data_IF_119583320667
#
_entry.id   IF_119583320667
#
_cell.length_a   1.000
_cell.length_b   1.000
_cell.length_c   1.000
_cell.angle_alpha   90.00
_cell.angle_beta   90.00
_cell.angle_gamma   90.00
#
_symmetry.space_group_name_H-M   'P 1'
#
loop_
_entity.id
_entity.type
_entity.pdbx_description
1 polymer ?
#
# COMPACT_ATOMS: atom_id res chain seq x y z
N UNK A 1 1.05 -79.16 -17.36
CA UNK A 1 0.41 -78.46 -16.25
C UNK A 1 1.80 -77.34 -15.85
N UNK A 2 1.56 -76.36 -16.00
CA UNK A 2 2.44 -75.34 -15.66
C UNK A 2 2.63 -74.92 -13.63
N UNK A 3 3.68 -73.68 -13.34
CA UNK A 3 3.95 -72.79 -14.31
C UNK A 3 4.80 -71.76 -14.04
N UNK A 4 5.13 -70.66 -14.41
CA UNK A 4 5.60 -69.26 -14.56
C UNK A 4 6.59 -69.27 -13.12
N UNK A 5 7.26 -68.28 -13.32
CA UNK A 5 7.64 -67.63 -12.58
C UNK A 5 9.49 -66.20 -13.02
N UNK A 6 8.98 -65.38 -13.54
CA UNK A 6 9.52 -63.97 -14.05
C UNK A 6 8.67 -63.05 -14.86
N UNK A 7 7.91 -62.14 -14.27
CA UNK A 7 8.76 -60.87 -13.59
C UNK A 7 7.82 -60.47 -12.45
N UNK A 8 9.52 -59.83 -11.59
CA UNK A 8 9.49 -59.24 -10.56
C UNK A 8 10.24 -57.86 -10.82
N UNK A 9 9.73 -57.49 -11.91
CA UNK A 9 10.85 -56.06 -12.52
C UNK A 9 9.75 -55.37 -13.06
N UNK A 10 8.28 -55.23 -12.80
CA UNK A 10 7.63 -54.20 -13.20
C UNK A 10 6.95 -52.89 -11.89
N UNK A 11 7.05 -53.62 -11.20
CA UNK A 11 6.84 -53.34 -9.71
C UNK A 11 7.14 -51.73 -9.23
N UNK A 12 8.52 -51.63 -9.61
CA UNK A 12 9.47 -50.44 -9.13
C UNK A 12 8.91 -48.96 -9.88
N UNK A 13 8.18 -49.12 -11.41
CA UNK A 13 7.73 -48.43 -12.17
C UNK A 13 6.52 -47.35 -11.82
N UNK A 14 5.65 -48.12 -10.60
CA UNK A 14 4.44 -47.36 -10.63
C UNK A 14 4.42 -46.40 -9.31
N UNK A 15 5.31 -46.57 -9.08
CA UNK A 15 5.58 -45.55 -7.56
C UNK A 15 5.89 -44.70 -7.95
N UNK A 16 6.05 -43.66 -8.72
CA UNK A 16 6.42 -42.24 -8.93
C UNK A 16 6.08 -41.55 -10.10
N UNK A 17 4.92 -41.66 -10.11
CA UNK A 17 3.99 -40.94 -10.55
C UNK A 17 2.08 -40.47 -9.82
N UNK A 18 2.97 -39.78 -8.63
CA UNK A 18 2.08 -38.67 -7.95
C UNK A 18 1.48 -38.50 -8.78
N UNK A 19 -0.15 -38.21 -8.90
CA UNK A 19 -1.05 -37.61 -9.55
C UNK A 19 -0.27 -35.93 -10.01
N UNK A 20 0.13 -35.39 -11.00
CA UNK A 20 0.42 -34.09 -10.66
C UNK A 20 -0.40 -33.33 -10.49
N UNK A 21 -0.36 -32.52 -9.19
CA UNK A 21 -0.70 -31.21 -8.42
C UNK A 21 -0.62 -30.36 -9.30
N UNK A 22 -1.33 -29.21 -9.59
CA UNK A 22 -1.16 -28.19 -10.37
C UNK A 22 0.47 -28.01 -10.32
N UNK A 23 1.34 -27.26 -11.11
CA UNK A 23 2.67 -27.54 -11.41
C UNK A 23 3.30 -26.76 -10.28
N UNK A 24 2.61 -25.09 -10.70
CA UNK A 24 3.11 -24.71 -9.54
C UNK A 24 2.79 -25.20 -7.82
N UNK A 25 2.09 -25.56 -7.69
CA UNK A 25 2.17 -26.51 -6.42
C UNK A 25 3.15 -27.98 -6.05
N UNK A 26 4.21 -28.11 -6.89
CA UNK A 26 4.92 -28.86 -6.97
C UNK A 26 5.86 -28.04 -6.50
N UNK A 27 6.04 -26.61 -6.53
CA UNK A 27 7.43 -25.65 -5.70
C UNK A 27 7.11 -25.41 -4.19
N UNK A 28 8.04 -26.06 -3.27
CA UNK A 28 7.74 -26.12 -2.00
C UNK A 28 7.28 -24.46 -1.42
N UNK A 29 8.15 -24.10 -2.32
CA UNK A 29 7.96 -22.28 -1.74
C UNK A 29 6.32 -21.19 -2.38
N UNK A 30 5.78 -22.56 -2.79
CA UNK A 30 4.32 -21.96 -3.50
C UNK A 30 3.27 -22.58 -1.87
N UNK A 31 3.79 -23.70 -1.92
CA UNK A 31 3.01 -24.56 -0.57
C UNK A 31 3.25 -23.70 0.79
N UNK A 32 4.26 -23.55 0.98
CA UNK A 32 4.99 -22.58 2.15
C UNK A 32 3.96 -21.20 2.06
N UNK A 33 4.04 -20.06 1.14
CA UNK A 33 3.43 -19.12 1.37
C UNK A 33 2.04 -18.67 1.26
N UNK A 34 1.12 -19.92 0.72
CA UNK A 34 -0.25 -20.64 1.10
C UNK A 34 -0.49 -21.14 2.57
N UNK A 35 0.71 -21.78 2.77
CA UNK A 35 0.28 -22.10 4.37
C UNK A 35 0.52 -20.75 5.21
N UNK A 36 1.78 -20.11 4.89
CA UNK A 36 1.52 -18.76 5.65
C UNK A 36 0.56 -17.91 5.81
N UNK A 37 -0.17 -17.56 4.24
CA UNK A 37 -1.01 -16.72 3.94
C UNK A 37 -2.56 -17.18 5.14
N UNK A 38 -2.75 -18.35 4.97
CA UNK A 38 -3.80 -19.22 6.35
C UNK A 38 -3.14 -18.73 7.70
N UNK A 39 -2.13 -19.06 8.08
CA UNK A 39 -1.85 -18.62 9.64
C UNK A 39 -1.48 -17.55 10.30
N UNK A 40 -0.49 -16.77 9.14
CA UNK A 40 0.70 -15.34 9.86
C UNK A 40 -0.84 -14.13 9.13
N UNK A 41 -1.35 -14.45 7.84
CA UNK A 41 -1.80 -13.11 7.35
C UNK A 41 -3.56 -12.98 7.34
N UNK A 42 -4.06 -14.49 7.23
CA UNK A 42 -5.76 -14.19 7.74
C UNK A 42 -6.50 -13.86 9.05
N UNK A 43 -5.70 -14.29 10.09
CA UNK A 43 -6.11 -13.96 11.39
C UNK A 43 -6.05 -12.24 11.49
N UNK A 44 -4.90 -11.44 10.59
CA UNK A 44 -5.18 -9.85 11.34
C UNK A 44 -5.99 -9.17 10.08
N UNK A 45 -6.57 -9.65 8.47
CA UNK A 45 -7.12 -9.45 7.48
C UNK A 45 -8.47 -9.89 7.07
N UNK A 46 -8.90 -11.17 7.96
CA UNK A 46 -10.47 -11.62 7.45
C UNK A 46 -10.69 -11.81 9.15
N UNK A 47 -12.29 -12.13 9.02
CA UNK A 47 -12.75 -12.53 10.46
C UNK A 47 -12.56 -14.62 10.36
N UNK A 48 -12.39 -14.57 11.46
CA UNK A 48 -12.07 -15.77 11.56
C UNK A 48 -13.25 -17.30 10.47
N UNK A 49 -14.28 -16.88 10.94
CA UNK A 49 -15.20 -17.92 10.52
C UNK A 49 -15.60 -17.95 8.61
N UNK A 50 -14.41 -16.89 8.12
CA UNK A 50 -14.17 -17.06 6.77
C UNK A 50 -12.90 -17.79 6.38
N UNK A 51 -12.14 -17.89 7.10
CA UNK A 51 -10.65 -18.67 6.87
C UNK A 51 -10.46 -19.57 5.90
N UNK A 52 -11.45 -20.85 6.64
CA UNK A 52 -11.65 -21.86 5.99
C UNK A 52 -11.81 -22.04 4.46
N UNK A 53 -12.98 -21.67 4.59
CA UNK A 53 -13.71 -21.09 3.16
C UNK A 53 -12.93 -20.22 1.96
N UNK A 54 -12.38 -19.40 2.39
CA UNK A 54 -11.52 -18.82 1.44
C UNK A 54 -9.83 -19.39 1.34
N UNK A 55 -9.51 -20.04 2.13
CA UNK A 55 -8.66 -20.62 1.68
C UNK A 55 -8.98 -22.54 1.10
N UNK A 56 -9.93 -22.63 1.41
CA UNK A 56 -10.31 -23.82 0.20
C UNK A 56 -10.23 -23.38 -1.09
N UNK A 57 -11.06 -21.99 -1.41
CA UNK A 57 -11.19 -21.63 -2.68
C UNK A 57 -9.81 -21.25 -3.68
N UNK A 58 -8.67 -20.98 -2.22
CA UNK A 58 -7.48 -20.32 -3.13
C UNK A 58 -6.62 -21.94 -3.63
N UNK A 59 -6.81 -22.47 -2.55
CA UNK A 59 -6.15 -24.16 -2.94
C UNK A 59 -6.76 -24.53 -4.29
N UNK A 60 -8.11 -24.56 -4.26
CA UNK A 60 -8.65 -25.08 -5.32
C UNK A 60 -8.52 -24.56 -7.14
N UNK A 61 -8.50 -23.38 -6.53
CA UNK A 61 -8.02 -22.03 -7.85
C UNK A 61 -6.75 -22.59 -8.27
N UNK A 62 -5.75 -22.82 -7.23
CA UNK A 62 -3.74 -23.14 -7.73
C UNK A 62 -3.83 -24.32 -8.13
N UNK A 63 -4.98 -25.68 -7.32
CA UNK A 63 -4.82 -27.26 -7.36
C UNK A 63 -5.11 -26.42 -9.48
N UNK A 64 -6.48 -26.31 -9.66
CA UNK A 64 -6.73 -26.34 -11.02
C UNK A 64 -6.33 -25.99 -12.21
N UNK A 65 -4.32 -25.46 -12.08
CA UNK A 65 -3.55 -24.64 -12.70
C UNK A 65 -2.99 -26.10 -13.88
N UNK A 66 -3.27 -27.79 -12.74
CA UNK A 66 -3.03 -28.73 -13.53
C UNK A 66 -4.04 -29.25 -14.32
N UNK A 67 -5.33 -28.74 -14.39
CA UNK A 67 -6.36 -29.47 -15.19
C UNK A 67 -6.74 -28.15 -16.47
N UNK A 68 -5.70 -27.69 -17.17
CA UNK A 68 -5.90 -27.60 -18.61
C UNK A 68 -6.40 -28.27 -19.40
N UNK A 69 -6.54 -27.88 -20.22
CA UNK A 69 -7.10 -29.17 -21.41
C UNK A 69 -5.69 -29.25 -22.36
N UNK A 70 -5.75 -31.01 -22.31
CA UNK A 70 -4.52 -31.65 -23.02
C UNK A 70 -4.44 -31.58 -24.41
N UNK A 71 -3.61 -30.57 -25.29
CA UNK A 71 -3.44 -30.11 -26.16
C UNK A 71 -2.17 -30.46 -26.85
N UNK A 72 -1.66 -31.04 -28.38
CA UNK A 72 -0.17 -31.33 -28.31
C UNK A 72 0.26 -30.26 -28.67
N UNK A 73 0.35 -29.38 -29.05
CA UNK A 73 0.77 -27.89 -29.72
C UNK A 73 0.36 -27.04 -28.88
N UNK A 74 0.02 -27.42 -27.24
CA UNK A 74 -0.38 -25.73 -26.34
C UNK A 74 0.16 -26.93 -24.75
N UNK A 75 -0.83 -27.61 -24.73
CA UNK A 75 -0.61 -28.08 -22.95
C UNK A 75 -0.16 -29.50 -23.23
N UNK A 76 0.55 -30.11 -22.66
CA UNK A 76 0.73 -31.86 -22.09
C UNK A 76 0.25 -32.44 -21.08
N UNK A 77 0.15 -31.37 -19.88
CA UNK A 77 0.16 -31.80 -18.43
C UNK A 77 1.56 -31.63 -17.73
N UNK A 78 2.55 -31.66 -18.43
CA UNK A 78 4.16 -31.25 -17.99
C UNK A 78 4.84 -30.18 -18.36
N UNK A 79 5.87 -29.57 -17.18
CA UNK A 79 6.77 -28.72 -17.41
C UNK A 79 8.25 -29.03 -17.21
N UNK A 80 9.21 -28.63 -17.62
CA UNK A 80 10.40 -28.04 -17.43
C UNK A 80 10.57 -27.40 -15.74
N UNK A 81 11.55 -27.54 -14.82
CA UNK A 81 11.79 -26.99 -13.79
C UNK A 81 11.98 -25.27 -13.94
N UNK A 82 12.70 -24.95 -15.12
CA UNK A 82 12.68 -23.12 -15.52
C UNK A 82 11.40 -22.40 -15.87
N UNK A 83 10.60 -23.30 -16.65
CA UNK A 83 8.92 -23.24 -16.55
C UNK A 83 8.06 -22.89 -15.24
N UNK A 84 8.40 -24.15 -14.42
CA UNK A 84 7.91 -24.21 -13.36
C UNK A 84 8.52 -23.08 -12.29
N UNK A 85 9.50 -23.05 -12.18
CA UNK A 85 10.23 -21.56 -11.61
C UNK A 85 10.06 -20.32 -11.73
N UNK A 86 9.43 -19.82 -12.74
CA UNK A 86 9.15 -19.10 -13.43
C UNK A 86 7.53 -18.66 -13.35
N UNK A 87 6.82 -19.94 -13.25
CA UNK A 87 5.36 -19.68 -12.85
C UNK A 87 5.33 -19.61 -11.24
N UNK A 88 5.66 -20.26 -10.59
CA UNK A 88 5.61 -20.31 -8.98
C UNK A 88 6.54 -18.73 -8.61
N UNK A 89 7.41 -17.90 -9.23
CA UNK A 89 7.97 -16.77 -8.89
C UNK A 89 6.71 -15.94 -9.20
N UNK A 90 6.11 -15.67 -10.55
CA UNK A 90 5.14 -14.30 -10.75
C UNK A 90 3.96 -14.89 -9.90
N UNK A 91 3.74 -15.91 -9.35
CA UNK A 91 2.47 -15.94 -8.32
C UNK A 91 2.63 -15.69 -7.08
N UNK A 92 4.15 -16.29 -6.41
CA UNK A 92 4.44 -15.85 -5.37
C UNK A 92 4.77 -14.50 -5.19
N UNK A 93 5.37 -13.51 -6.07
CA UNK A 93 4.94 -11.64 -6.21
C UNK A 93 4.06 -11.14 -6.04
N UNK A 94 3.11 -11.86 -6.78
CA UNK A 94 1.36 -11.35 -7.14
C UNK A 94 0.62 -11.46 -5.94
N UNK A 95 1.05 -12.72 -5.04
CA UNK A 95 0.59 -12.97 -3.61
C UNK A 95 1.26 -12.25 -2.67
N UNK A 96 2.50 -12.16 -3.17
CA UNK A 96 3.14 -10.86 -1.71
C UNK A 96 2.41 -9.85 -2.08
N UNK A 97 2.54 -8.77 -3.00
CA UNK A 97 1.59 -7.71 -3.60
C UNK A 97 0.29 -7.82 -2.56
N UNK A 98 -0.25 -8.70 -2.92
CA UNK A 98 -1.62 -8.55 -2.04
C UNK A 98 -1.13 -8.56 -0.73
N UNK A 99 -0.65 -9.19 0.07
CA UNK A 99 0.00 -9.31 1.38
C UNK A 99 0.57 -8.02 1.78
N UNK A 100 1.52 -7.29 0.83
CA UNK A 100 2.44 -6.07 0.92
C UNK A 100 1.10 -4.82 1.08
N UNK A 101 -0.05 -5.29 0.23
CA UNK A 101 -0.71 -3.98 -0.06
C UNK A 101 -1.78 -3.31 1.19
N UNK A 102 -1.87 -4.15 2.74
CA UNK A 102 -2.18 -3.61 3.45
C UNK A 102 -3.94 -3.86 3.14
N UNK A 103 -4.64 -5.03 2.88
CA UNK A 103 -5.80 -4.94 2.33
C UNK A 103 -6.60 -4.83 3.57
N UNK A 104 -6.81 -4.05 4.37
CA UNK A 104 -7.36 -4.23 5.66
C UNK A 104 -8.67 -4.53 5.67
N UNK A 105 -9.01 -5.39 6.64
CA UNK A 105 -10.63 -6.28 7.10
C UNK A 105 -11.92 -4.76 6.69
N UNK A 106 -12.67 -5.41 6.26
CA UNK A 106 -13.99 -4.35 6.37
C UNK A 106 -14.22 -3.75 7.79
N UNK A 107 -14.25 -1.96 7.59
CA UNK A 107 -14.46 -1.48 8.52
C UNK A 107 -13.58 -2.14 9.89
N UNK A 108 -12.45 -1.73 10.23
CA UNK A 108 -11.26 -2.59 11.05
C UNK A 108 -11.50 -1.44 12.20
N UNK A 109 -12.28 -0.46 12.15
CA UNK A 109 -11.94 1.05 13.51
C UNK A 109 -13.31 0.21 14.82
N UNK A 110 -12.89 0.00 16.12
CA UNK A 110 -13.16 -0.28 16.86
C UNK A 110 -14.36 1.17 17.21
N UNK A 111 -14.53 2.13 17.28
CA UNK A 111 -14.65 3.15 17.60
C UNK A 111 -14.74 4.30 16.43
N UNK A 112 -15.70 5.32 16.25
CA UNK A 112 -15.36 6.44 15.84
C UNK A 112 -15.97 6.13 14.00
N UNK A 113 -16.26 7.33 13.45
CA UNK A 113 -16.39 7.14 12.04
C UNK A 113 -15.16 6.66 10.96
N UNK A 114 -15.18 5.92 10.43
CA UNK A 114 -14.41 6.09 9.18
C UNK A 114 -14.64 5.74 7.89
N UNK A 115 -14.42 6.71 7.20
CA UNK A 115 -14.75 6.31 5.29
C UNK A 115 -13.83 5.54 4.62
N UNK A 116 -14.05 4.50 4.15
CA UNK A 116 -13.31 3.66 3.87
C UNK A 116 -13.72 3.28 1.93
N UNK A 117 -13.03 3.63 1.12
CA UNK A 117 -13.31 2.87 0.29
C UNK A 117 -13.62 1.82 -0.65
N UNK A 118 -14.34 0.86 -0.87
CA UNK A 118 -14.88 -0.08 -1.25
C UNK A 118 -14.83 0.34 -2.73
N UNK A 119 -15.09 -1.46 -3.31
CA UNK A 119 -15.46 -1.45 -5.08
C UNK A 119 -16.53 -3.02 -4.15
N UNK A 120 -17.72 -2.19 -4.58
CA UNK A 120 -18.69 -3.20 -4.61
C UNK A 120 -19.01 -4.38 -6.01
N UNK A 121 -18.59 -5.42 -5.59
CA UNK A 121 -18.37 -6.66 -6.51
C UNK A 121 -19.91 -7.24 -7.25
N UNK A 122 -20.58 -6.88 -6.81
CA UNK A 122 -22.16 -6.63 -7.66
C UNK A 122 -22.32 -5.54 -9.20
N UNK A 123 -21.35 -4.80 -8.97
CA UNK A 123 -21.87 -3.56 -9.89
C UNK A 123 -20.41 -2.97 -10.67
N UNK A 124 -18.93 -3.65 -9.84
CA UNK A 124 -17.94 -3.35 -9.97
C UNK A 124 -17.27 -1.55 -10.07
N UNK A 125 -18.84 -1.24 -9.02
CA UNK A 125 -18.29 0.59 -8.68
C UNK A 125 -17.66 0.49 -7.26
N UNK A 126 -16.29 1.67 -7.44
CA UNK A 126 -16.15 2.48 -6.33
C UNK A 126 -16.77 3.40 -5.38
N UNK A 127 -17.22 2.86 -4.36
CA UNK A 127 -17.84 3.79 -3.43
C UNK A 127 -17.54 4.05 -2.07
N UNK A 128 -17.64 5.19 -1.50
CA UNK A 128 -17.29 5.48 -0.27
C UNK A 128 -18.36 4.56 1.21
N UNK A 129 -17.62 3.86 1.93
CA UNK A 129 -18.22 3.44 2.86
C UNK A 129 -18.43 3.93 4.04
N UNK A 130 -19.38 3.91 4.84
CA UNK A 130 -19.27 4.84 6.15
C UNK A 130 -19.38 3.70 6.84
N UNK A 131 -18.17 3.31 7.97
CA UNK A 131 -17.92 2.17 9.16
C UNK A 131 -18.47 3.11 9.75
N UNK A 132 -19.67 3.14 10.75
CA UNK A 132 -20.07 4.30 11.73
C UNK A 132 -20.21 3.44 13.18
N UNK A 133 -19.17 3.67 14.07
CA UNK A 133 -19.22 3.22 15.58
C UNK A 133 -19.95 4.29 16.04
N UNK A 134 -19.65 4.11 17.75
CA UNK A 134 -19.39 4.93 18.82
C UNK A 134 -18.67 5.91 18.38
N UNK A 135 -18.74 7.52 18.81
CA UNK A 135 -18.00 8.35 17.88
C UNK A 135 -17.19 8.77 19.35
N UNK A 136 -17.33 8.54 20.44
CA UNK A 136 -16.57 8.18 21.98
C UNK A 136 -15.51 6.79 21.75
N UNK A 137 -14.26 7.11 21.47
CA UNK A 137 -13.09 6.23 21.66
C UNK A 137 -13.04 5.87 22.93
N UNK A 138 -13.45 6.55 23.89
CA UNK A 138 -12.90 6.26 25.22
C UNK A 138 -12.19 7.36 25.87
N UNK A 139 -11.77 7.26 26.78
CA UNK A 139 -11.06 7.88 28.24
C UNK A 139 -9.26 7.21 28.27
N UNK A 140 -8.51 8.79 28.28
CA UNK A 140 -7.05 8.17 28.36
C UNK A 140 -6.48 8.75 29.50
N UNK A 141 -6.13 8.53 30.73
CA UNK A 141 -5.77 8.95 31.99
C UNK A 141 -4.15 9.11 31.32
N UNK A 142 -3.25 10.38 31.52
CA UNK A 142 -2.09 10.91 31.39
C UNK A 142 -1.45 11.04 32.53
N UNK A 143 -0.61 11.13 33.26
CA UNK A 143 0.32 11.34 33.91
C UNK A 143 1.62 11.81 33.67
N UNK A 144 1.76 12.93 34.56
CA UNK A 144 3.18 13.81 34.06
C UNK A 144 3.79 14.40 35.08
N UNK A 145 5.02 14.57 35.40
CA UNK A 145 5.69 15.00 36.33
C UNK A 145 5.88 16.90 36.35
N UNK A 146 5.20 17.70 37.03
CA UNK A 146 5.83 19.06 36.49
C UNK A 146 7.28 19.17 35.65
N UNK A 147 7.75 20.31 34.85
CA UNK A 147 8.46 20.50 33.98
C UNK A 147 8.89 19.48 33.07
N UNK A 148 7.96 18.40 32.87
CA UNK A 148 7.92 17.50 32.00
C UNK A 148 6.95 17.87 30.83
N UNK A 149 7.22 17.34 29.25
CA UNK A 149 6.49 17.84 28.44
C UNK A 149 5.37 16.89 28.34
N UNK A 150 3.50 17.27 28.40
CA UNK A 150 2.47 16.41 28.07
C UNK A 150 1.93 16.28 26.63
N UNK A 151 2.16 14.96 26.93
CA UNK A 151 1.86 14.80 25.15
C UNK A 151 0.30 13.99 24.92
N UNK A 152 -0.72 14.68 24.21
CA UNK A 152 -2.14 14.29 24.05
C UNK A 152 -2.09 13.89 22.95
N UNK A 153 -2.08 12.34 22.88
CA UNK A 153 -2.08 11.71 21.68
C UNK A 153 -3.77 11.17 20.51
N UNK A 154 -4.09 12.21 20.05
CA UNK A 154 -5.26 11.28 19.20
C UNK A 154 -5.31 10.44 18.13
N UNK A 155 -4.24 10.23 17.72
CA UNK A 155 -3.82 9.28 16.57
C UNK A 155 -4.71 7.67 16.93
N UNK A 156 -5.56 7.12 15.64
CA UNK A 156 -6.24 6.02 15.41
C UNK A 156 -5.79 5.08 14.80
N UNK A 157 -5.06 3.87 14.83
CA UNK A 157 -4.48 3.15 13.66
C UNK A 157 -5.10 3.01 12.23
N UNK A 158 -6.56 3.88 12.21
CA UNK A 158 -7.15 3.75 10.69
C UNK A 158 -7.72 5.21 10.65
N UNK A 159 -6.97 5.98 11.20
CA UNK A 159 -6.84 7.48 10.69
C UNK A 159 -6.12 7.49 9.31
N UNK A 160 -5.08 7.17 9.17
CA UNK A 160 -4.07 7.14 8.31
C UNK A 160 -4.67 6.80 6.97
N UNK A 161 -6.24 5.78 6.52
CA UNK A 161 -6.58 5.24 6.00
C UNK A 161 -7.96 5.80 5.73
N UNK A 162 -8.26 6.38 6.44
CA UNK A 162 -9.88 7.04 6.43
C UNK A 162 -10.12 8.05 5.42
N UNK A 163 -10.55 8.27 4.40
CA UNK A 163 -10.85 9.10 3.64
C UNK A 163 -11.81 10.81 4.22
N UNK A 164 -11.43 11.47 3.56
CA UNK A 164 -12.54 12.45 3.99
C UNK A 164 -12.17 13.01 5.74
N UNK A 165 -11.01 12.74 6.20
CA UNK A 165 -11.06 13.08 7.30
C UNK A 165 -10.27 14.70 7.19
N UNK A 166 -10.62 15.73 8.40
CA UNK A 166 -10.64 17.18 8.17
C UNK A 166 -9.10 17.09 9.15
N UNK A 167 -9.78 18.17 10.45
CA UNK A 167 -8.21 18.81 11.58
C UNK A 167 -8.89 17.66 13.06
N UNK A 168 -7.81 17.72 13.65
CA UNK A 168 -7.89 17.67 15.01
C UNK A 168 -7.44 18.94 15.49
N UNK A 169 -8.99 18.56 16.87
CA UNK A 169 -9.25 20.29 17.39
C UNK A 169 -9.25 19.23 18.65
N UNK A 170 -7.89 20.12 19.21
CA UNK A 170 -7.72 19.99 20.90
C UNK A 170 -9.02 21.13 21.48
N UNK A 171 -9.19 20.49 22.87
CA UNK A 171 -9.86 21.47 23.72
C UNK A 171 -9.41 21.30 25.12
N UNK A 172 -9.78 22.10 25.98
CA UNK A 172 -9.72 22.30 27.25
C UNK A 172 -11.04 22.18 27.61
N UNK A 173 -11.54 20.92 28.72
CA UNK A 173 -12.96 21.50 29.13
C UNK A 173 -12.63 21.98 30.69
N UNK A 174 -13.72 22.41 30.99
CA UNK A 174 -13.88 23.25 32.26
C UNK A 174 -14.71 22.55 32.54
N UNK A 175 -15.00 22.42 34.18
CA UNK A 175 -16.24 22.00 35.16
C UNK A 175 -17.86 22.87 34.92
N UNK A 176 -17.83 23.76 34.28
CA UNK A 176 -19.03 24.53 34.17
C UNK A 176 -19.10 24.10 32.52
N UNK A 177 -18.79 22.97 32.19
CA UNK A 177 -18.88 22.10 30.98
C UNK A 177 -18.43 23.06 29.17
N UNK A 178 -17.97 24.09 29.71
CA UNK A 178 -17.41 25.13 28.61
C UNK A 178 -16.20 24.47 28.33
N UNK A 179 -16.04 24.93 27.15
CA UNK A 179 -14.38 24.85 26.31
C UNK A 179 -14.09 25.62 25.83
N UNK A 180 -13.04 25.46 26.28
CA UNK A 180 -12.15 26.08 25.03
C UNK A 180 -10.49 25.45 24.11
N UNK A 181 -11.02 26.07 22.62
CA UNK A 181 -9.66 25.60 21.57
C UNK A 181 -8.37 25.55 22.06
N UNK A 182 -7.73 24.83 22.42
CA UNK A 182 -6.31 24.65 22.42
C UNK A 182 -5.63 24.98 21.35
N UNK A 183 -6.06 24.27 20.33
CA UNK A 183 -5.43 23.72 18.99
C UNK A 183 -5.97 23.15 17.94
N UNK A 184 -6.00 23.44 16.51
CA UNK A 184 -6.11 22.61 15.63
C UNK A 184 -5.43 22.79 14.98
N UNK A 185 -5.43 21.37 14.04
CA UNK A 185 -4.43 21.11 12.56
C UNK A 185 -4.31 20.16 12.44
N UNK A 186 -4.03 19.54 11.27
CA UNK A 186 -3.45 18.06 10.80
C UNK A 186 -2.68 17.28 11.49
N UNK A 187 -2.02 18.14 12.70
CA UNK A 187 -1.30 17.04 14.06
C UNK A 187 -1.80 16.65 14.78
N UNK A 188 -2.22 15.39 14.87
CA UNK A 188 -2.40 14.20 15.75
C UNK A 188 -2.37 14.46 17.11
N UNK A 189 -1.49 15.40 17.89
CA UNK A 189 -0.37 15.41 18.81
C UNK A 189 -1.34 16.75 19.54
N UNK A 190 -1.12 16.92 20.55
CA UNK A 190 -1.56 18.22 21.55
C UNK A 190 0.12 17.96 22.65
N UNK A 191 0.94 18.96 22.38
CA UNK A 191 1.75 18.88 22.74
C UNK A 191 2.20 20.35 24.04
N UNK A 192 2.32 20.15 25.59
CA UNK A 192 2.41 21.29 26.33
C UNK A 192 3.61 21.04 26.97
N UNK A 193 4.76 21.98 26.94
CA UNK A 193 5.97 21.94 27.21
C UNK A 193 5.98 22.19 28.63
N UNK A 194 6.87 21.79 29.78
CA UNK A 194 6.83 22.36 31.04
C UNK A 194 5.49 22.41 31.84
N UNK A 195 4.85 21.33 31.93
CA UNK A 195 3.79 21.27 32.72
C UNK A 195 3.79 21.46 33.92
N UNK A 196 2.83 22.57 34.40
CA UNK A 196 2.94 22.89 35.32
C UNK A 196 1.39 22.54 36.37
N UNK A 197 0.97 22.46 37.85
CA UNK A 197 0.04 21.75 38.44
C UNK A 197 -1.23 22.71 37.54
N UNK A 198 -1.67 23.83 37.66
CA UNK A 198 -2.76 24.51 36.58
C UNK A 198 -2.87 23.44 35.06
N UNK A 199 -2.53 23.23 34.78
CA UNK A 199 -2.88 22.47 33.42
C UNK A 199 -3.00 21.00 33.72
N UNK A 200 -3.77 20.68 35.12
CA UNK A 200 -3.79 19.08 35.12
C UNK A 200 -5.56 19.53 34.61
N UNK A 201 -6.18 18.76 34.85
CA UNK A 201 -7.21 18.54 34.12
C UNK A 201 -7.80 17.97 32.89
N UNK A 202 -9.18 18.34 32.50
CA UNK A 202 -9.91 17.37 31.39
C UNK A 202 -9.74 18.05 30.22
N UNK A 203 -9.33 17.02 28.93
CA UNK A 203 -9.06 17.83 27.35
C UNK A 203 -9.68 16.43 26.98
N UNK A 204 -10.08 17.20 25.63
CA UNK A 204 -11.04 16.54 24.31
C UNK A 204 -10.44 16.80 23.04
N UNK A 205 -10.24 15.70 22.10
CA UNK A 205 -9.67 16.23 21.24
C UNK A 205 -10.94 15.28 20.11
N UNK A 206 -11.28 16.19 19.42
CA UNK A 206 -12.07 15.81 17.86
C UNK A 206 -11.14 15.76 17.10
N UNK A 207 -11.89 14.64 15.90
CA UNK A 207 -11.10 14.54 14.45
C UNK A 207 -12.60 14.66 13.77
N UNK A 208 -12.20 15.87 13.22
CA UNK A 208 -13.32 16.36 12.08
C UNK A 208 -13.76 15.31 10.69
N UNK A 209 -14.31 14.87 10.28
CA UNK A 209 -14.84 14.51 8.63
C UNK A 209 -15.55 15.35 7.91
N UNK A 210 -15.19 14.98 6.84
CA UNK A 210 -16.52 16.13 5.50
C UNK A 210 -17.81 15.49 6.06
N UNK A 211 -18.38 14.45 6.30
CA UNK A 211 -19.72 13.89 7.15
C UNK A 211 -20.07 15.16 8.28
N UNK A 212 -21.19 15.70 8.16
CA UNK A 212 -21.93 16.56 9.73
C UNK A 212 -20.90 16.29 11.13
N UNK A 213 -20.89 14.39 11.03
CA UNK A 213 -20.31 13.84 12.47
C UNK A 213 -18.87 14.09 12.63
N UNK A 214 -18.12 14.47 13.78
CA UNK A 214 -17.14 14.11 14.24
C UNK A 214 -16.52 12.52 13.48
N UNK A 215 -15.00 12.36 13.55
CA UNK A 215 -14.68 11.22 12.77
C UNK A 215 -14.24 10.62 14.33
N UNK A 216 -13.62 11.03 15.17
CA UNK A 216 -13.39 10.56 16.30
C UNK A 216 -13.70 11.76 17.86
N UNK A 217 -13.90 10.91 18.57
CA UNK A 217 -13.70 11.92 19.87
C UNK A 217 -12.76 11.05 20.76
N UNK A 218 -11.75 11.55 21.74
CA UNK A 218 -11.04 11.18 23.08
C UNK A 218 -10.93 11.83 24.11
N UNK A 219 -11.48 11.47 25.40
CA UNK A 219 -11.25 12.40 26.50
C UNK A 219 -9.74 12.34 26.99
N UNK A 220 -9.00 12.71 27.69
CA UNK A 220 -7.90 12.83 28.43
C UNK A 220 -8.23 13.25 30.10
N UNK A 221 -7.62 12.69 30.53
CA UNK A 221 -7.31 13.04 32.21
C UNK A 221 -6.28 13.15 32.32
N UNK A 222 -5.94 14.41 32.88
CA UNK A 222 -4.57 15.04 33.20
C UNK A 222 -4.44 15.01 34.25
N UNK A 223 -3.24 13.95 34.60
CA UNK A 223 -2.30 14.62 36.21
C UNK A 223 -1.56 15.12 36.46
N UNK A 224 -0.90 16.06 36.82
CA UNK A 224 0.55 16.71 36.86
C UNK A 224 0.71 16.32 38.60
N UNK A 225 1.65 15.47 38.55
CA UNK A 225 2.39 15.01 39.46
C UNK A 225 3.91 16.23 39.87
N UNK A 226 4.16 16.45 41.00
CA UNK A 226 5.02 17.14 41.50
C UNK A 226 6.72 16.69 40.64
N UNK A 227 7.06 17.28 40.66
CA UNK A 227 8.60 17.65 40.15
C UNK A 227 9.76 16.04 40.52
N UNK A 228 10.43 15.89 39.63
CA UNK A 228 11.22 14.35 39.91
C UNK A 228 12.54 15.09 40.92
N UNK A 229 12.53 14.43 42.07
CA UNK A 229 13.53 14.74 43.06
C UNK A 229 14.23 14.13 42.43
N UNK A 230 15.35 14.74 41.83
CA UNK A 230 16.77 14.38 41.22
C UNK A 230 17.61 14.48 42.61
N UNK A 231 18.10 13.34 43.41
CA UNK A 231 19.10 13.36 44.59
C UNK A 231 20.29 13.66 43.62
N UNK A 232 20.84 14.96 43.79
CA UNK A 232 22.11 14.98 43.51
C UNK A 232 23.11 14.44 44.15
N UNK A 233 23.59 13.54 43.80
CA UNK A 233 25.02 13.04 44.99
C UNK A 233 26.20 14.10 44.37
N UNK A 234 26.69 15.03 45.65
CA UNK A 234 27.88 15.90 45.56
C UNK A 234 28.81 15.08 44.90
N UNK A 235 29.73 15.81 43.52
CA UNK A 235 30.79 16.05 43.46
C UNK A 235 31.85 15.62 44.13
N UNK A 236 32.81 15.52 44.83
CA UNK A 236 33.83 15.93 45.38
C UNK A 236 34.66 16.89 44.77
N UNK A 237 34.34 18.20 45.36
CA UNK A 237 35.41 19.04 45.36
C UNK A 237 37.08 19.05 44.70
N UNK A 238 37.83 19.50 44.12
CA UNK A 238 39.04 19.27 43.69
C UNK A 238 39.67 21.01 44.31
N UNK A 239 40.12 20.69 45.07
CA UNK A 239 40.91 21.57 46.16
C UNK A 239 41.97 22.41 44.99
N UNK A 240 42.09 24.06 44.82
CA UNK A 240 42.79 24.61 43.72
C UNK A 240 44.18 24.71 45.17
N UNK A 241 45.09 24.92 44.69
CA UNK A 241 46.60 25.37 45.00
C UNK A 241 47.69 25.88 44.10
N UNK A 242 47.50 27.36 44.64
CA UNK A 242 48.37 28.20 43.11
C UNK A 242 49.93 28.29 43.83
N UNK A 243 51.01 28.14 42.84
CA UNK A 243 52.02 29.40 42.34
C UNK A 243 53.18 29.18 42.06
N UNK A 244 53.11 29.70 41.38
CA UNK A 244 54.56 30.84 40.59
C UNK A 244 55.18 30.09 39.50
N UNK A 245 55.67 30.96 38.43
CA UNK A 245 56.46 30.48 36.93
C UNK A 245 57.92 31.49 37.45
N UNK A 246 58.73 31.77 36.73
CA UNK A 246 58.88 31.63 34.37
C UNK A 246 59.96 31.30 33.87
N UNK A 247 60.12 31.53 32.94
CA UNK A 247 60.91 31.57 31.56
C UNK A 247 60.64 30.73 30.27
N UNK A 248 60.29 31.35 29.26
CA UNK A 248 61.47 31.55 27.94
C UNK A 248 61.98 30.78 27.41
N UNK A 249 61.82 30.37 26.25
CA UNK A 249 61.91 31.40 25.15
C UNK A 249 61.24 30.07 23.43
N UNK A 250 60.55 30.23 22.77
CA UNK A 250 61.13 30.09 21.20
C UNK A 250 60.12 30.79 20.13
N UNK A 251 59.75 31.80 20.02
CA UNK A 251 59.67 32.31 18.56
C UNK A 251 58.14 32.48 17.89
N UNK A 252 57.89 33.81 18.09
CA UNK A 252 56.95 34.37 16.81
C UNK A 252 56.56 33.55 15.37
N UNK A 253 55.42 33.39 14.64
CA UNK A 253 54.63 34.58 14.26
C UNK A 253 55.09 34.26 12.48
N UNK A 254 54.47 34.69 11.63
CA UNK A 254 52.88 34.71 11.39
C UNK A 254 51.75 34.27 10.53
N UNK A 255 50.35 34.12 10.81
CA UNK A 255 49.40 33.98 10.07
C UNK A 255 49.31 33.70 8.11
N UNK A 256 48.60 32.74 7.80
CA UNK A 256 47.88 33.42 6.42
C UNK A 256 46.47 32.35 6.33
N UNK A 257 45.07 32.97 6.16
CA UNK A 257 44.21 32.15 6.02
C UNK A 257 44.13 31.49 4.89
N UNK A 258 43.56 30.77 4.93
CA UNK A 258 42.84 29.48 3.98
C UNK A 258 41.16 28.92 4.47
N UNK A 259 40.45 29.36 4.09
CA UNK A 259 38.64 28.51 4.56
C UNK A 259 38.84 27.57 3.45
N UNK A 260 38.85 26.13 4.14
CA UNK A 260 38.67 25.26 3.81
C UNK A 260 37.10 24.74 4.11
N UNK A 261 36.32 24.91 2.88
CA UNK A 261 35.33 24.25 3.48
C UNK A 261 34.99 23.45 2.74
N UNK A 262 34.83 21.82 3.80
CA UNK A 262 34.74 20.36 2.86
C UNK A 262 33.12 20.43 2.73
N UNK A 263 33.30 20.90 1.47
CA UNK A 263 31.34 20.73 0.71
C UNK A 263 31.37 19.35 0.20
N UNK A 264 30.97 18.11 0.65
CA UNK A 264 30.44 17.26 0.27
C UNK A 264 29.42 17.29 -0.67
N UNK A 265 29.87 16.82 -1.87
CA UNK A 265 28.73 17.03 -3.31
C UNK A 265 27.68 16.08 -3.05
N UNK A 266 26.46 16.82 -2.68
CA UNK A 266 25.00 16.05 -2.58
C UNK A 266 25.06 14.88 -3.81
N UNK A 267 24.35 13.88 -3.84
CA UNK A 267 24.05 12.94 -4.77
C UNK A 267 22.87 13.21 -5.57
N UNK A 268 22.22 14.31 -5.26
CA UNK A 268 20.95 13.92 -6.51
C UNK A 268 20.84 14.98 -7.62
N UNK A 269 22.36 15.11 -8.05
CA UNK A 269 22.56 16.38 -8.74
C UNK A 269 23.20 15.48 -10.29
N UNK A 270 23.80 14.13 -9.73
CA UNK A 270 24.56 13.50 -10.67
C UNK A 270 23.33 12.57 -11.11
N UNK A 271 22.31 12.08 -10.67
CA UNK A 271 20.95 11.51 -11.15
C UNK A 271 20.06 11.97 -12.66
N UNK A 272 20.02 13.36 -11.90
CA UNK A 272 19.22 14.01 -13.10
C UNK A 272 19.58 14.27 -14.35
N UNK A 273 20.96 14.09 -14.44
CA UNK A 273 21.36 14.12 -15.61
C UNK A 273 21.76 13.21 -16.64
N UNK A 274 21.64 11.80 -15.32
CA UNK A 274 21.22 10.72 -16.66
C UNK A 274 20.14 9.89 -16.92
N UNK A 275 19.10 10.82 -16.48
CA UNK A 275 17.54 10.12 -16.75
C UNK A 275 17.01 11.25 -17.80
N UNK A 276 17.09 12.15 -18.08
CA UNK A 276 16.76 13.33 -18.99
C UNK A 276 17.12 12.80 -20.29
N UNK A 277 18.51 12.51 -20.71
CA UNK A 277 19.03 12.27 -21.83
C UNK A 277 18.26 10.45 -22.31
N UNK A 278 17.86 9.74 -21.84
CA UNK A 278 17.68 8.95 -22.57
C UNK A 278 15.90 9.24 -22.55
N UNK A 279 14.94 9.85 -22.29
CA UNK A 279 13.82 10.37 -22.02
C UNK A 279 13.56 10.89 -23.36
N UNK A 280 14.50 12.09 -23.45
CA UNK A 280 14.87 12.81 -24.93
C UNK A 280 14.40 12.17 -25.97
N UNK A 281 16.05 11.12 -26.04
CA UNK A 281 15.98 10.38 -27.05
C UNK A 281 14.57 9.45 -27.77
N UNK A 282 13.81 9.06 -25.97
CA UNK A 282 12.92 8.04 -26.75
C UNK A 282 12.05 8.77 -27.13
N UNK A 283 12.00 9.67 -26.84
CA UNK A 283 10.72 10.79 -27.49
C UNK A 283 11.10 11.13 -28.74
N UNK A 284 12.29 11.41 -28.95
CA UNK A 284 12.66 11.68 -30.41
C UNK A 284 12.35 10.55 -31.58
N UNK A 285 12.60 9.14 -31.12
CA UNK A 285 12.38 8.04 -31.57
C UNK A 285 11.19 7.55 -31.70
N UNK A 286 10.23 7.94 -31.00
CA UNK A 286 8.69 7.88 -31.12
C UNK A 286 8.12 8.95 -31.50
N UNK A 287 8.51 10.14 -31.92
CA UNK A 287 7.94 11.05 -32.82
C UNK A 287 8.49 10.67 -34.36
N UNK A 288 9.69 10.13 -35.06
CA UNK A 288 9.92 9.72 -36.26
C UNK A 288 9.57 8.49 -36.47
N UNK A 289 9.03 7.88 -35.66
CA UNK A 289 8.41 6.06 -35.78
C UNK A 289 7.01 6.91 -36.28
N UNK A 290 6.46 7.83 -35.79
CA UNK A 290 4.90 8.13 -35.84
C UNK A 290 4.85 8.96 -37.16
N UNK A 291 5.54 10.15 -37.49
CA UNK A 291 5.79 10.57 -38.84
C UNK A 291 6.40 9.65 -40.28
N UNK A 292 7.28 8.28 -39.83
CA UNK A 292 7.22 7.55 -40.57
C UNK A 292 6.29 6.48 -40.99
N UNK A 293 5.25 6.28 -39.46
CA UNK A 293 3.91 5.94 -40.04
C UNK A 293 2.90 6.06 -40.85
N UNK A 294 3.15 7.55 -40.15
CA UNK A 294 2.18 8.95 -41.13
C UNK A 294 2.42 8.80 -42.72
N UNK A 295 3.48 8.78 -43.03
CA UNK A 295 4.15 9.11 -44.31
C UNK A 295 4.06 7.60 -44.91
N UNK A 296 4.50 6.61 -44.40
CA UNK A 296 3.81 5.16 -45.03
C UNK A 296 2.11 4.80 -45.00
N UNK A 297 1.84 5.57 -44.30
CA UNK A 297 0.00 5.65 -44.56
C UNK A 297 -0.45 6.43 -45.74
N UNK A 298 0.22 7.68 -45.50
CA UNK A 298 -0.22 8.41 -46.74
C UNK A 298 0.32 8.32 -48.25
N UNK A 299 1.90 7.65 -48.26
CA UNK A 299 1.87 6.39 -49.11
C UNK A 299 1.12 5.42 -49.64
N UNK A 300 0.47 4.96 -48.88
CA UNK A 300 -0.02 3.69 -49.02
C UNK A 300 -1.59 3.78 -50.29
N UNK A 301 -2.11 5.35 -49.03
CA UNK A 301 -3.10 5.47 -49.87
C UNK A 301 -2.95 6.25 -50.92
N UNK A 302 -1.69 6.69 -51.70
CA UNK A 302 -1.34 7.00 -53.00
C UNK A 302 -1.29 6.09 -53.97
N UNK A 303 -0.71 4.99 -53.54
CA UNK A 303 -0.16 3.66 -53.90
C UNK A 303 -1.66 2.80 -54.54
N UNK A 304 -2.85 3.33 -53.82
CA UNK A 304 -4.18 2.57 -53.93
C UNK A 304 -5.20 3.10 -54.72
N UNK A 305 -4.74 4.69 -55.05
CA UNK A 305 -5.17 5.41 -56.01
C UNK A 305 -4.87 4.97 -57.01
N UNK A 306 -3.81 5.17 -57.44
CA UNK A 306 -2.82 4.52 -58.65
C UNK A 306 -3.81 3.26 -59.04
N UNK A 307 -3.79 2.22 -58.19
CA UNK A 307 -4.25 0.76 -58.35
C UNK A 307 -6.04 0.98 -59.04
N UNK A 308 -6.27 1.65 -58.10
CA UNK A 308 -7.99 1.76 -58.16
C UNK A 308 -8.25 2.67 -59.64
N UNK A 309 -7.45 3.57 -60.48
CA UNK A 309 -7.75 4.49 -61.45
C UNK A 309 -7.43 3.43 -62.76
N UNK A 310 -6.83 2.57 -62.60
CA UNK A 310 -6.69 1.08 -63.51
C UNK A 310 -7.48 0.09 -63.73
N UNK A 311 -8.12 -0.32 -62.99
CA UNK A 311 -9.28 -1.13 -62.78
C UNK A 311 -10.67 -0.72 -62.82
N UNK A 312 -11.23 0.00 -63.23
CA UNK A 312 -12.78 0.34 -63.70
C UNK A 312 -12.58 0.39 -64.96
N UNK A 313 -12.99 -0.81 -65.66
CA UNK A 313 -13.97 -1.07 -66.55
C UNK A 313 -14.41 -2.52 -66.53
N UNK A 314 -15.96 -2.33 -66.46
CA UNK A 314 -16.66 -3.85 -66.34
C UNK A 314 -18.03 -4.50 -65.79
N UNK A 315 -19.02 -3.82 -65.42
CA UNK A 315 -20.31 -4.63 -64.98
C UNK A 315 -20.35 -4.52 -63.73
N UNK A 316 -21.67 -5.05 -62.92
CA UNK A 316 -23.00 -4.46 -63.25
C UNK A 316 -23.98 -5.23 -62.49
N UNK A 317 -25.05 -4.37 -62.19
CA UNK A 317 -26.39 -4.86 -61.48
C UNK A 317 -26.82 -4.75 -60.03
N UNK A 318 -27.15 -3.65 -60.02
CA UNK A 318 -28.89 -3.36 -59.39
C UNK A 318 -29.21 -4.43 -58.65
N UNK A 319 -29.89 -4.39 -57.08
CA UNK A 319 -31.21 -3.85 -57.10
C UNK A 319 -31.49 -3.12 -56.01
N UNK A 320 -32.50 -2.57 -55.66
CA UNK A 320 -32.98 -1.30 -54.77
C UNK A 320 -34.01 -1.82 -53.80
N UNK A 321 -34.13 -0.50 -52.54
CA UNK A 321 -35.79 -0.40 -51.85
C UNK A 321 -36.14 -1.79 -50.72
N UNK A 322 -36.48 -1.28 -49.40
CA UNK A 322 -36.80 -0.13 -49.35
C UNK A 322 -37.60 -0.11 -47.97
N UNK A 323 -37.88 0.49 -46.97
CA UNK A 323 -38.67 2.14 -46.34
C UNK A 323 -39.78 0.72 -45.87
N UNK A 324 -40.20 1.65 -44.45
CA UNK A 324 -40.85 2.31 -43.23
C UNK A 324 -41.29 1.77 -42.09
N UNK A 325 -41.24 2.08 -40.95
CA UNK A 325 -41.46 2.50 -39.71
C UNK A 325 -43.35 2.67 -39.71
N UNK A 326 -44.01 2.12 -38.68
CA UNK A 326 -44.25 2.72 -37.27
C UNK A 326 -45.04 2.52 -36.48
N UNK A 327 -44.73 2.88 -35.30
CA UNK A 327 -45.86 2.89 -34.25
C UNK A 327 -46.80 2.24 -33.77
N UNK A 328 -46.86 1.84 -32.56
CA UNK A 328 -47.77 2.47 -31.17
C UNK A 328 -48.77 2.34 -30.62
N UNK A 329 -49.17 1.29 -29.43
CA UNK A 329 -50.45 1.11 -28.79
C UNK A 329 -49.64 0.97 -27.37
N UNK A 330 -50.74 1.81 -26.75
CA UNK A 330 -49.97 1.56 -24.95
C UNK A 330 -51.90 1.33 -24.42
N UNK A 331 -51.30 0.53 -23.01
CA UNK A 331 -52.23 -0.03 -21.87
C UNK A 331 -53.23 -0.20 -22.02
N UNK A 332 -53.46 -1.22 -21.22
CA UNK A 332 -54.71 -1.70 -19.71
C UNK A 332 -54.68 -2.59 -19.05
N UNK A 333 -54.89 -2.98 -17.76
CA UNK A 333 -55.52 -4.18 -17.51
C UNK A 333 -54.50 -5.67 -16.67
N UNK A 334 -54.49 -5.82 -15.49
CA UNK A 334 -55.09 -6.19 -14.61
C UNK A 334 -54.39 -5.90 -12.96
#
# INVERSE_FOLDING_TARGET
MGPRRLPLLVAALAGCLLPARGCVMCDPKVVEALNSLETDYLPGHLEAKHHKNVMKRVKQAVEAFKDLPIDEDSYMGVVDEATLEKAAWSLLKDLKRIMDSDVKAFCPNKCGLMLQPLIWCSTCQKQVHSCRKSSNCGERKVKVHQMEDMILDCELNWHKISQGLTDYSFYRVWGNHSETLMSKGKEPTLTKTMVRPKDAGTYRCELGSVQSSPATIIYFHVTVLPKRIVEEIPSPNTETEDEVAPGEVTLDRPQTATTLQSQSPKPEKVLRSRLVGPLIWGFVVLIASVATAILFSRFGKVIDFIKSSWFSTGNGATQDSGVSKEKTKESRRK
#
